data_IF_558326232740
#
_entry.id   IF_558326232740
#
_cell.length_a   1.000
_cell.length_b   1.000
_cell.length_c   1.000
_cell.angle_alpha   90.00
_cell.angle_beta   90.00
_cell.angle_gamma   90.00
#
_symmetry.space_group_name_H-M   'P 1'
#
loop_
_entity.id
_entity.type
_entity.pdbx_description
1 polymer ?
#
# COMPACT_ATOMS: atom_id res chain seq x y z
N UNK A 1 -12.49 12.17 10.54
CA UNK A 1 -13.29 10.22 10.18
C UNK A 1 -12.05 9.39 10.12
N UNK A 2 -12.55 7.93 10.22
CA UNK A 2 -11.94 6.60 9.71
C UNK A 2 -11.90 6.25 8.74
N UNK A 3 -10.44 6.64 8.05
CA UNK A 3 -10.37 5.91 6.84
C UNK A 3 -10.62 4.46 6.70
N UNK A 4 -10.00 3.76 7.61
CA UNK A 4 -9.67 2.49 7.58
C UNK A 4 -9.92 1.97 8.78
N UNK A 5 -11.74 1.25 8.70
CA UNK A 5 -12.05 1.12 10.74
C UNK A 5 -12.52 -0.83 10.15
N UNK A 6 -11.15 -1.60 11.07
CA UNK A 6 -10.88 -3.04 10.85
C UNK A 6 -11.78 -3.62 11.95
N UNK A 7 -12.85 -4.02 12.14
CA UNK A 7 -13.75 -4.44 13.46
C UNK A 7 -14.05 -6.09 13.51
N UNK A 8 -13.44 -6.46 14.30
CA UNK A 8 -13.49 -7.65 14.97
C UNK A 8 -12.98 -8.95 14.18
N UNK A 9 -12.60 -8.48 13.27
CA UNK A 9 -11.70 -9.25 12.30
C UNK A 9 -10.77 -10.65 12.34
N UNK A 10 -11.69 -11.71 11.88
CA UNK A 10 -10.76 -12.74 12.13
C UNK A 10 -10.40 -13.15 10.85
N UNK A 11 -9.34 -13.93 10.10
CA UNK A 11 -8.72 -14.63 9.25
C UNK A 11 -8.13 -15.99 9.06
N UNK A 12 -8.72 -17.11 8.90
CA UNK A 12 -8.58 -18.43 8.78
C UNK A 12 -8.04 -18.89 7.24
N UNK A 13 -6.92 -19.42 7.07
CA UNK A 13 -6.82 -19.76 6.06
C UNK A 13 -6.60 -21.77 6.02
N UNK A 14 -7.20 -22.38 5.06
CA UNK A 14 -7.38 -23.71 5.21
C UNK A 14 -6.76 -24.09 3.98
N UNK A 15 -5.69 -25.53 4.76
CA UNK A 15 -5.22 -26.18 3.41
C UNK A 15 -5.51 -27.46 3.69
N UNK A 16 -6.25 -28.13 3.08
CA UNK A 16 -6.44 -29.74 3.42
C UNK A 16 -7.23 -29.65 4.56
N UNK A 17 -6.88 -30.32 5.69
CA UNK A 17 -7.36 -30.49 7.02
C UNK A 17 -7.05 -29.78 8.00
N UNK A 18 -6.01 -28.84 7.48
CA UNK A 18 -5.28 -27.67 8.69
C UNK A 18 -5.80 -26.69 8.36
N UNK A 19 -6.52 -26.05 9.79
CA UNK A 19 -6.71 -24.30 10.19
C UNK A 19 -5.48 -23.87 10.49
N UNK A 20 -4.98 -22.63 9.73
CA UNK A 20 -4.53 -21.68 10.21
C UNK A 20 -5.09 -20.73 10.36
N UNK A 21 -4.88 -20.04 11.62
CA UNK A 21 -5.60 -18.58 12.18
C UNK A 21 -4.67 -17.40 12.54
N UNK A 22 -4.88 -16.84 11.66
CA UNK A 22 -3.68 -15.79 11.11
C UNK A 22 -4.17 -14.49 11.72
N UNK A 23 -5.59 -13.82 11.45
CA UNK A 23 -6.04 -12.39 13.06
C UNK A 23 -6.90 -13.52 13.32
N UNK A 24 -7.51 -12.88 14.81
CA UNK A 24 -8.06 -13.34 15.77
C UNK A 24 -8.81 -11.96 16.53
N UNK A 25 -9.84 -11.73 15.82
CA UNK A 25 -10.82 -11.21 16.11
C UNK A 25 -10.25 -9.29 16.35
N UNK A 26 -9.41 -9.41 15.53
CA UNK A 26 -8.73 -7.95 15.08
C UNK A 26 -8.99 -6.66 15.42
N UNK A 27 -9.41 -5.71 15.60
CA UNK A 27 -10.34 -4.28 15.62
C UNK A 27 -8.50 -3.24 15.31
N UNK A 28 -8.83 -2.39 14.65
CA UNK A 28 -7.94 -1.14 14.03
C UNK A 28 -8.59 -0.02 13.33
N UNK A 29 -8.57 1.17 14.05
CA UNK A 29 -8.84 2.01 13.35
C UNK A 29 -7.38 3.23 13.12
N UNK A 30 -7.91 3.84 11.62
CA UNK A 30 -6.84 4.59 11.19
C UNK A 30 -7.75 5.94 10.71
N UNK A 31 -7.03 6.64 10.98
CA UNK A 31 -8.18 8.51 10.55
C UNK A 31 -7.53 8.81 9.49
N UNK A 32 -8.60 9.38 8.75
CA UNK A 32 -7.93 10.34 7.65
C UNK A 32 -7.06 10.85 7.48
N UNK A 33 -5.73 11.13 6.60
CA UNK A 33 -4.16 12.18 6.95
C UNK A 33 -3.59 11.16 7.87
N UNK A 34 -3.96 10.20 8.51
CA UNK A 34 -3.54 9.38 9.70
C UNK A 34 -1.85 8.26 8.59
N UNK A 35 -0.39 9.03 9.28
CA UNK A 35 -0.03 7.89 8.96
C UNK A 35 0.65 6.57 10.27
N UNK A 36 -0.23 5.59 9.15
CA UNK A 36 0.03 4.41 10.95
C UNK A 36 0.62 3.30 10.37
N UNK A 37 1.79 3.35 11.10
CA UNK A 37 2.72 1.54 11.25
C UNK A 37 2.19 0.60 11.70
N UNK A 38 1.83 -0.70 11.34
CA UNK A 38 2.03 -2.19 12.00
C UNK A 38 3.32 -3.08 11.76
N UNK A 39 3.81 -2.62 13.17
CA UNK A 39 5.12 -3.71 13.46
C UNK A 39 4.52 -5.59 13.89
N UNK A 40 5.55 -5.99 13.81
CA UNK A 40 5.61 -7.31 14.83
C UNK A 40 6.79 -8.29 14.12
N UNK A 41 6.65 -9.08 14.42
CA UNK A 41 7.79 -10.35 13.58
C UNK A 41 7.17 -10.99 12.81
N UNK A 42 7.96 -11.78 11.43
CA UNK A 42 7.87 -12.81 10.94
C UNK A 42 6.27 -13.40 11.14
N UNK A 43 5.05 -13.51 10.18
CA UNK A 43 4.44 -14.50 10.66
C UNK A 43 3.31 -13.53 11.51
N UNK A 44 3.32 -12.55 12.02
CA UNK A 44 2.31 -12.19 12.69
C UNK A 44 0.81 -11.57 12.54
N UNK A 45 1.22 -11.80 11.26
CA UNK A 45 -0.65 -11.40 10.33
C UNK A 45 -0.31 -9.81 9.50
N UNK A 46 0.51 -9.61 9.85
CA UNK A 46 0.72 -7.95 9.36
C UNK A 46 0.48 -7.44 7.56
N UNK A 47 0.94 -8.57 6.63
CA UNK A 47 0.12 -8.51 5.33
C UNK A 47 -0.76 -9.11 5.20
N UNK A 48 -0.79 -9.97 5.95
CA UNK A 48 -2.66 -10.38 5.48
C UNK A 48 -3.37 -9.27 5.89
N UNK A 49 -3.34 -8.44 6.96
CA UNK A 49 -4.13 -7.11 7.35
C UNK A 49 -4.28 -6.20 6.27
N UNK A 50 -2.72 -5.88 5.69
CA UNK A 50 -2.65 -5.24 5.09
C UNK A 50 -3.29 -5.42 3.39
N UNK A 51 -3.79 -6.92 3.15
CA UNK A 51 -4.11 -7.50 2.30
C UNK A 51 -5.72 -6.75 2.15
N UNK A 52 -6.10 -7.42 3.33
CA UNK A 52 -7.73 -7.49 3.80
C UNK A 52 -7.95 -5.67 3.60
N UNK A 53 -7.44 -4.84 4.25
CA UNK A 53 -7.61 -3.09 3.99
C UNK A 53 -7.45 -3.00 2.61
N UNK A 54 -6.59 -3.81 1.50
CA UNK A 54 -6.34 -2.86 0.53
C UNK A 54 -7.56 -3.86 -0.53
N UNK A 55 -8.24 -4.48 -0.06
CA UNK A 55 -9.33 -5.70 -0.64
C UNK A 55 -8.44 -6.62 -1.85
N UNK A 56 -7.74 -6.93 -1.44
CA UNK A 56 -7.02 -8.23 -1.75
C UNK A 56 -7.25 -9.39 -1.97
N UNK A 57 -7.75 -9.84 -0.16
CA UNK A 57 -7.92 -10.37 0.55
C UNK A 57 -9.59 -10.23 1.41
N UNK A 58 -10.27 -11.57 1.59
CA UNK A 58 -11.59 -10.99 2.25
C UNK A 58 -11.58 -11.38 3.82
N UNK A 59 -11.66 -11.36 4.77
CA UNK A 59 -12.04 -11.85 6.14
C UNK A 59 -12.86 -12.70 6.29
N UNK A 60 -12.36 -13.79 7.42
CA UNK A 60 -13.42 -15.33 7.14
C UNK A 60 -14.51 -14.46 8.36
N UNK A 61 -14.36 -13.62 9.15
CA UNK A 61 -15.33 -12.99 9.82
C UNK A 61 -15.11 -11.10 10.25
N UNK A 62 -16.07 -10.72 10.79
CA UNK A 62 -15.61 -9.22 10.73
C UNK A 62 -16.16 -8.36 9.93
N UNK A 63 -15.78 -7.03 9.77
CA UNK A 63 -16.23 -6.05 8.55
C UNK A 63 -14.62 -5.26 9.01
N UNK A 64 -14.47 -4.95 7.58
CA UNK A 64 -13.54 -4.18 7.02
C UNK A 64 -13.87 -3.12 6.32
N UNK A 65 -13.95 -1.90 6.99
CA UNK A 65 -14.41 -0.81 6.45
C UNK A 65 -13.36 0.73 5.73
N UNK A 66 -13.18 0.85 4.53
CA UNK A 66 -12.03 1.34 3.48
C UNK A 66 -12.83 2.95 3.51
N UNK A 67 -12.52 4.19 3.38
CA UNK A 67 -12.92 4.74 2.71
C UNK A 67 -14.41 5.15 2.72
N UNK A 68 -14.75 4.46 3.88
CA UNK A 68 -16.80 4.19 3.63
C UNK A 68 -17.52 3.33 3.38
N UNK A 69 -16.53 2.48 2.66
CA UNK A 69 -16.81 1.07 2.18
C UNK A 69 -17.00 0.06 2.87
N UNK A 70 -17.04 -0.57 3.12
CA UNK A 70 -16.84 -1.90 3.69
C UNK A 70 -16.85 -2.79 2.49
N UNK A 71 -15.74 -3.15 2.55
CA UNK A 71 -14.71 -4.03 1.24
C UNK A 71 -14.86 -5.52 1.17
N UNK A 72 -15.43 -6.27 2.71
CA UNK A 72 -15.67 -7.65 2.82
C UNK A 72 -17.10 -7.83 2.01
N UNK A 73 -18.05 -6.93 1.82
CA UNK A 73 -19.07 -7.47 1.39
C UNK A 73 -19.59 -7.34 -0.09
N UNK A 74 -18.26 -6.27 -0.80
CA UNK A 74 -17.94 -6.58 -2.23
C UNK A 74 -18.28 -7.50 -3.07
N UNK A 75 -18.80 -7.42 -4.05
CA UNK A 75 -17.89 -8.58 -4.96
C UNK A 75 -16.80 -8.43 -5.55
N UNK A 76 -16.57 -9.58 -6.64
CA UNK A 76 -15.07 -9.39 -7.13
C UNK A 76 -15.01 -8.01 -8.18
N UNK A 77 -16.18 -7.51 -8.88
CA UNK A 77 -15.87 -6.84 -10.00
C UNK A 77 -15.94 -5.12 -9.17
N UNK A 78 -16.69 -5.36 -7.76
CA UNK A 78 -17.27 -3.86 -7.30
C UNK A 78 -15.82 -3.99 -6.30
N UNK A 79 -14.82 -4.64 -5.73
CA UNK A 79 -13.73 -5.22 -5.36
C UNK A 79 -12.67 -4.07 -6.14
N UNK A 80 -12.43 -5.09 -7.60
CA UNK A 80 -11.80 -4.40 -8.54
C UNK A 80 -11.86 -3.12 -8.64
N UNK A 81 -12.70 -2.56 -9.24
CA UNK A 81 -13.51 -1.19 -9.48
C UNK A 81 -13.27 -0.48 -7.68
N UNK A 82 -13.42 -0.54 -6.13
CA UNK A 82 -12.54 0.17 -5.19
C UNK A 82 -11.43 0.46 -5.15
N UNK A 83 -10.70 -1.13 -5.39
CA UNK A 83 -9.15 -0.98 -4.92
C UNK A 83 -8.33 0.25 -6.38
N UNK A 84 -9.20 0.02 -7.25
CA UNK A 84 -8.44 1.33 -8.68
C UNK A 84 -8.64 2.59 -8.75
N UNK A 85 -9.79 2.85 -7.25
CA UNK A 85 -9.90 4.31 -6.94
C UNK A 85 -9.32 4.68 -5.62
N UNK A 86 -9.63 3.79 -4.50
CA UNK A 86 -9.35 4.29 -3.50
C UNK A 86 -8.11 3.94 -2.92
N UNK A 87 -7.42 2.74 -3.27
CA UNK A 87 -6.40 2.14 -2.76
C UNK A 87 -5.04 2.11 -3.80
N UNK A 88 -3.89 2.48 -3.12
CA UNK A 88 -2.79 2.72 -3.74
C UNK A 88 -1.46 1.45 -3.30
N UNK A 89 -1.12 0.78 -4.02
CA UNK A 89 -0.11 -0.14 -3.14
C UNK A 89 1.17 0.08 -3.67
N UNK A 90 2.44 -0.57 -2.45
CA UNK A 90 3.38 -0.09 -2.33
C UNK A 90 4.01 -1.51 -2.06
N UNK A 91 4.99 -2.27 -2.74
CA UNK A 91 5.29 -3.25 -2.26
C UNK A 91 7.05 -3.25 -2.12
N UNK A 92 7.42 -4.57 -1.32
CA UNK A 92 8.68 -4.54 -1.19
C UNK A 92 9.65 -4.69 -1.84
N UNK A 93 9.22 -5.77 -2.99
CA UNK A 93 10.88 -6.12 -4.15
C UNK A 93 9.72 -4.79 -5.44
N UNK A 94 8.95 -3.81 -5.21
CA UNK A 94 8.66 -2.50 -6.19
C UNK A 94 7.49 -3.43 -7.21
N UNK A 95 7.36 -4.70 -7.90
CA UNK A 95 7.30 -5.00 -8.68
C UNK A 95 6.58 -4.42 -10.16
N UNK A 96 7.83 -4.10 -10.35
CA UNK A 96 7.48 -3.08 -11.97
C UNK A 96 7.57 -4.53 -12.74
N UNK A 97 6.66 -4.16 -14.72
CA UNK A 97 6.95 -5.24 -15.21
C UNK A 97 8.33 -4.59 -15.99
N UNK A 98 9.16 -5.65 -16.16
CA UNK A 98 10.77 -5.48 -16.45
C UNK A 98 10.70 -5.07 -18.01
N UNK A 99 10.22 -5.39 -18.57
CA UNK A 99 9.29 -4.91 -20.13
C UNK A 99 8.86 -3.71 -20.53
N UNK A 100 8.41 -2.92 -19.92
CA UNK A 100 7.79 -1.64 -19.59
C UNK A 100 9.02 -0.36 -19.12
N UNK A 101 8.92 0.67 -19.56
CA UNK A 101 9.39 2.31 -19.56
C UNK A 101 8.66 2.52 -17.70
N UNK A 102 9.41 3.38 -17.04
CA UNK A 102 8.95 4.00 -15.42
C UNK A 102 7.47 4.45 -16.12
N UNK A 103 7.50 5.21 -17.28
CA UNK A 103 6.13 6.16 -17.50
C UNK A 103 5.36 4.63 -17.65
N UNK A 104 5.36 4.02 -18.69
CA UNK A 104 4.44 2.36 -18.46
C UNK A 104 4.06 1.86 -17.34
N UNK A 105 4.97 1.54 -16.86
CA UNK A 105 4.45 0.83 -15.53
C UNK A 105 3.51 1.96 -14.60
N UNK A 106 4.08 3.08 -14.30
CA UNK A 106 2.82 4.48 -13.76
C UNK A 106 1.75 4.10 -14.53
N UNK A 107 2.19 4.10 -15.73
CA UNK A 107 0.08 3.97 -16.48
C UNK A 107 -0.72 2.99 -16.04
N UNK A 108 -0.13 1.69 -15.65
CA UNK A 108 -0.79 0.52 -15.30
C UNK A 108 -2.45 0.68 -14.64
N UNK A 109 -2.39 1.41 -13.72
CA UNK A 109 -3.40 1.82 -12.95
C UNK A 109 -4.61 2.32 -13.52
N UNK A 110 -4.10 3.77 -14.84
CA UNK A 110 -5.19 4.46 -15.25
C UNK A 110 -5.68 3.45 -16.41
N UNK A 111 -5.20 2.24 -17.04
CA UNK A 111 -5.80 1.32 -18.05
C UNK A 111 -7.22 1.00 -17.64
N UNK A 112 -7.61 1.16 -16.42
CA UNK A 112 -8.85 1.15 -15.94
C UNK A 112 -9.80 1.78 -15.65
N UNK A 113 -9.26 3.21 -16.30
CA UNK A 113 -10.06 4.29 -16.44
C UNK A 113 -10.50 4.97 -17.82
N UNK A 114 -11.44 5.64 -17.39
CA UNK A 114 -11.84 6.37 -19.31
C UNK A 114 -11.06 7.17 -19.48
N UNK A 115 -10.20 7.22 -19.20
CA UNK A 115 -8.89 8.63 -19.78
C UNK A 115 -8.24 8.26 -21.00
N UNK A 116 -8.17 8.95 -22.12
CA UNK A 116 -7.59 8.66 -23.20
C UNK A 116 -6.03 8.62 -22.65
N UNK A 117 -5.22 8.50 -23.80
CA UNK A 117 -4.07 7.37 -23.93
C UNK A 117 -3.08 8.82 -23.42
N UNK A 118 -3.58 10.35 -23.84
CA UNK A 118 -2.46 11.14 -23.66
C UNK A 118 -2.80 11.99 -22.10
N UNK A 119 -3.94 11.55 -21.45
CA UNK A 119 -4.20 12.12 -20.55
C UNK A 119 -3.72 10.94 -19.21
N UNK A 120 -3.32 9.56 -19.66
CA UNK A 120 -2.94 8.78 -18.92
C UNK A 120 -1.29 9.13 -18.89
N UNK A 121 -0.82 9.13 -20.31
CA UNK A 121 0.49 9.62 -20.24
C UNK A 121 0.92 10.98 -19.45
N UNK A 122 0.13 12.17 -19.29
CA UNK A 122 0.47 13.39 -18.68
C UNK A 122 0.53 13.40 -17.03
N UNK A 123 -0.90 12.09 -16.68
CA UNK A 123 -0.68 12.14 -15.58
C UNK A 123 0.67 11.27 -14.89
N UNK A 124 0.73 9.54 -15.61
CA UNK A 124 1.91 9.43 -15.10
C UNK A 124 3.38 10.38 -15.07
N UNK A 125 3.66 10.99 -15.96
CA UNK A 125 4.72 11.79 -16.08
C UNK A 125 4.74 12.74 -14.76
N UNK A 126 3.74 13.41 -14.29
CA UNK A 126 3.41 14.39 -13.31
C UNK A 126 3.58 13.71 -11.81
N UNK A 127 3.11 12.24 -11.88
CA UNK A 127 3.29 10.93 -10.85
C UNK A 127 5.02 11.00 -10.59
N UNK A 128 5.55 10.55 -11.86
CA UNK A 128 7.37 10.15 -11.93
C UNK A 128 7.71 12.19 -11.34
N UNK A 129 7.15 13.24 -11.73
CA UNK A 129 7.75 14.00 -11.26
C UNK A 129 7.49 14.42 -10.05
N UNK A 130 6.77 13.89 -9.08
CA UNK A 130 6.45 13.93 -7.62
C UNK A 130 7.05 13.36 -6.72
N UNK A 131 7.56 12.09 -7.70
CA UNK A 131 8.64 11.49 -7.21
C UNK A 131 9.98 11.72 -7.50
N UNK A 132 10.21 12.55 -8.15
CA UNK A 132 11.87 13.14 -8.39
C UNK A 132 12.36 12.32 -9.38
N UNK A 133 11.61 11.64 -10.53
CA UNK A 133 12.33 10.56 -11.65
C UNK A 133 11.85 11.42 -13.01
N UNK A 134 11.28 12.76 -13.34
CA UNK A 134 10.84 13.26 -14.43
C UNK A 134 11.72 12.78 -15.77
N UNK A 135 13.57 12.70 -15.12
CA UNK A 135 14.42 12.59 -15.95
C UNK A 135 14.01 11.09 -16.47
N UNK A 136 13.99 10.03 -15.58
CA UNK A 136 13.80 9.50 -15.68
C UNK A 136 12.59 8.46 -16.44
N UNK A 137 11.56 8.91 -17.11
CA UNK A 137 10.41 8.82 -17.47
C UNK A 137 10.63 7.35 -18.14
N UNK A 138 11.25 7.52 -19.11
CA UNK A 138 11.22 6.50 -20.37
C UNK A 138 12.81 5.17 -19.92
N UNK A 139 13.04 5.24 -18.97
CA UNK A 139 13.66 4.01 -18.43
C UNK A 139 13.38 2.82 -17.99
N UNK A 140 13.89 1.78 -18.54
CA UNK A 140 13.43 0.35 -17.46
C UNK A 140 14.09 0.30 -16.51
N UNK A 141 13.38 -0.77 -15.66
CA UNK A 141 13.39 -1.34 -14.37
C UNK A 141 14.90 -1.59 -13.82
N UNK A 142 15.66 -2.34 -14.54
CA UNK A 142 17.15 -2.79 -15.52
C UNK A 142 18.27 -1.32 -15.38
N UNK A 143 17.94 -0.45 -15.46
CA UNK A 143 18.38 1.23 -15.50
C UNK A 143 18.31 1.94 -14.59
N UNK A 144 17.46 1.45 -13.52
CA UNK A 144 17.82 2.06 -12.60
C UNK A 144 18.11 1.78 -11.20
N UNK A 145 18.37 2.39 -10.08
CA UNK A 145 18.54 2.21 -8.64
C UNK A 145 17.35 1.15 -7.98
N UNK A 146 17.52 0.42 -7.11
CA UNK A 146 16.46 0.34 -6.26
C UNK A 146 15.76 1.26 -5.94
N UNK A 147 16.13 2.22 -4.96
CA UNK A 147 15.68 3.42 -4.55
C UNK A 147 15.05 3.96 -5.87
N UNK A 148 15.43 4.03 -7.03
CA UNK A 148 14.97 5.26 -8.18
C UNK A 148 13.43 3.76 -8.62
N UNK A 149 13.98 2.31 -8.33
CA UNK A 149 12.45 1.54 -8.66
C UNK A 149 10.99 1.87 -7.96
N UNK A 150 11.94 1.77 -6.37
CA UNK A 150 10.87 1.78 -5.42
C UNK A 150 10.10 3.55 -5.50
N UNK A 151 10.84 4.14 -6.19
CA UNK A 151 9.85 6.04 -6.26
C UNK A 151 8.67 5.60 -7.55
N UNK A 152 9.50 4.64 -8.75
CA UNK A 152 8.61 4.28 -9.73
C UNK A 152 7.00 3.99 -9.19
N UNK A 153 7.62 2.64 -8.57
CA UNK A 153 6.69 2.10 -7.37
C UNK A 153 5.39 2.59 -7.12
N UNK A 154 5.98 3.74 -6.07
CA UNK A 154 5.19 4.56 -5.12
C UNK A 154 4.63 5.79 -6.32
N UNK A 155 5.22 6.38 -7.84
CA UNK A 155 4.26 6.66 -8.49
C UNK A 155 3.37 6.26 -8.67
N UNK A 156 3.40 4.84 -9.44
CA UNK A 156 2.54 4.12 -9.88
C UNK A 156 1.30 4.06 -8.31
N UNK A 157 1.56 3.68 -7.38
CA UNK A 157 0.60 3.93 -6.65
C UNK A 157 -0.25 5.48 -5.94
N UNK A 158 0.86 6.18 -6.32
CA UNK A 158 -0.24 7.36 -6.38
C UNK A 158 -1.09 8.17 -7.43
N UNK A 159 -0.86 7.34 -8.55
CA UNK A 159 -1.30 7.83 -9.93
C UNK A 159 -2.69 8.16 -9.90
N UNK A 160 -3.44 7.32 -9.37
CA UNK A 160 -5.02 7.45 -9.97
C UNK A 160 -5.41 8.36 -8.81
N UNK A 161 -4.46 8.96 -7.49
CA UNK A 161 -4.86 9.82 -6.37
C UNK A 161 -5.74 8.89 -5.60
N UNK A 162 -5.50 7.79 -5.00
CA UNK A 162 -6.05 7.06 -3.97
C UNK A 162 -5.96 7.93 -2.83
N UNK A 163 -7.05 7.32 -2.15
CA UNK A 163 -7.49 8.14 -0.59
C UNK A 163 -6.59 7.37 0.10
N UNK A 164 -6.08 5.88 0.18
CA UNK A 164 -5.38 5.11 0.97
C UNK A 164 -4.21 4.39 0.54
N UNK A 165 -2.76 4.69 0.88
CA UNK A 165 -1.46 4.01 0.51
C UNK A 165 -1.71 2.85 1.18
N UNK A 166 -1.19 1.47 0.85
CA UNK A 166 -1.05 0.81 1.75
C UNK A 166 0.55 0.40 1.58
N UNK A 167 1.72 0.36 2.16
CA UNK A 167 2.77 -0.40 1.96
C UNK A 167 3.38 -1.29 2.65
N UNK A 168 3.62 -2.82 1.97
CA UNK A 168 4.34 -3.73 2.71
C UNK A 168 5.85 -3.62 2.28
N UNK A 169 6.96 -3.43 3.85
CA UNK A 169 8.14 -3.40 3.99
C UNK A 169 8.63 -2.35 3.12
N UNK A 170 8.33 -1.48 3.16
CA UNK A 170 8.65 -0.31 1.51
C UNK A 170 10.05 -0.14 1.78
N UNK A 171 11.05 -0.10 2.66
CA UNK A 171 12.38 0.12 2.67
C UNK A 171 12.92 -1.71 2.90
N UNK A 172 12.48 -2.23 2.98
CA UNK A 172 13.03 -3.97 2.83
C UNK A 172 14.07 -4.11 2.02
N UNK A 173 14.08 -3.70 1.22
CA UNK A 173 15.21 -4.42 -0.10
C UNK A 173 15.87 -2.91 -0.56
N UNK A 174 16.25 -1.55 0.45
CA UNK A 174 16.89 -0.89 0.17
C UNK A 174 18.12 -0.52 1.22
N UNK A 175 19.28 0.13 0.40
CA UNK A 175 20.37 0.65 1.41
C UNK A 175 19.66 1.93 2.37
N UNK A 176 20.58 2.02 3.39
CA UNK A 176 19.70 3.15 4.62
C UNK A 176 20.09 4.31 4.20
N UNK A 177 20.63 5.02 3.07
CA UNK A 177 20.21 6.56 1.97
C UNK A 177 19.09 6.29 1.78
N UNK A 178 18.89 5.64 1.05
CA UNK A 178 18.04 4.84 -0.39
C UNK A 178 16.69 5.12 0.87
N UNK A 179 16.48 4.24 1.87
CA UNK A 179 15.31 4.01 2.90
C UNK A 179 15.11 5.34 3.27
N UNK A 180 15.90 6.17 3.72
CA UNK A 180 15.65 7.33 4.74
C UNK A 180 14.87 8.54 3.04
N UNK A 181 15.40 8.24 2.18
CA UNK A 181 14.48 9.02 0.95
C UNK A 181 13.24 8.58 0.22
N UNK A 182 12.95 7.33 0.39
CA UNK A 182 11.76 6.57 0.74
C UNK A 182 10.90 6.95 1.38
N UNK A 183 10.96 7.30 2.59
CA UNK A 183 10.45 7.32 4.08
C UNK A 183 9.95 8.84 3.97
N UNK A 184 11.04 9.44 3.63
CA UNK A 184 10.98 10.96 3.33
C UNK A 184 9.67 11.42 2.70
N UNK A 185 9.99 10.83 1.24
CA UNK A 185 8.87 11.08 0.14
C UNK A 185 7.46 10.41 0.93
N UNK A 186 7.42 9.18 1.60
CA UNK A 186 5.97 8.60 1.55
C UNK A 186 5.30 9.88 3.23
N UNK A 187 6.63 10.49 3.95
CA UNK A 187 6.20 11.38 4.72
C UNK A 187 5.31 13.02 3.93
N UNK A 188 6.17 13.40 2.68
CA UNK A 188 5.81 13.93 2.38
C UNK A 188 3.85 13.46 2.09
N UNK A 189 3.94 12.77 1.16
CA UNK A 189 2.67 12.16 0.87
C UNK A 189 2.01 12.32 1.59
N UNK A 190 1.72 11.87 3.21
CA UNK A 190 1.31 12.10 4.18
C UNK A 190 0.68 13.53 4.22
N UNK A 191 1.87 14.31 4.72
CA UNK A 191 1.68 15.89 4.97
C UNK A 191 1.48 17.09 3.89
N UNK A 192 1.73 16.71 2.74
CA UNK A 192 1.89 17.70 1.70
C UNK A 192 0.41 17.53 0.59
N UNK A 193 0.10 16.19 1.01
CA UNK A 193 -0.81 15.73 0.02
C UNK A 193 -2.37 14.93 0.59
N UNK A 194 -2.33 15.33 2.06
CA UNK A 194 -3.18 14.15 3.03
C UNK A 194 -3.59 13.05 2.82
N UNK A 195 -2.78 12.06 2.07
CA UNK A 195 -2.72 10.95 1.83
C UNK A 195 -3.20 10.04 3.76
N UNK A 196 -3.98 9.24 3.70
CA UNK A 196 -3.89 7.95 4.80
C UNK A 196 -2.78 7.00 4.13
N UNK A 197 -1.70 6.77 5.27
CA UNK A 197 -0.80 5.83 4.89
C UNK A 197 -0.63 4.39 5.82
N UNK A 198 -0.74 3.29 5.45
CA UNK A 198 -0.93 1.88 6.60
C UNK A 198 0.15 1.49 6.11
N UNK A 199 1.39 1.19 7.19
CA UNK A 199 2.70 0.70 6.53
C UNK A 199 2.84 -0.58 7.23
N UNK A 200 3.58 -1.60 6.75
CA UNK A 200 3.78 -2.51 7.46
C UNK A 200 5.34 -2.52 7.66
N UNK A 201 5.97 -3.03 8.59
CA UNK A 201 7.50 -2.65 8.46
C UNK A 201 7.92 -3.76 9.91
N UNK A 202 9.20 -4.11 10.05
CA UNK A 202 9.60 -4.57 10.88
C UNK A 202 11.26 -3.74 11.60
N UNK A 203 11.45 -2.87 10.56
CA UNK A 203 12.19 -1.50 11.34
C UNK A 203 11.61 -0.71 11.89
N UNK A 204 12.61 -0.82 13.16
CA UNK A 204 11.83 0.43 14.06
C UNK A 204 12.08 1.95 13.75
N UNK A 205 13.03 2.17 12.42
CA UNK A 205 13.70 3.46 12.16
C UNK A 205 12.67 4.09 11.59
N UNK A 206 12.04 2.78 10.23
CA UNK A 206 10.83 3.14 9.61
C UNK A 206 9.36 3.46 10.17
N UNK A 207 9.05 2.23 11.27
CA UNK A 207 8.10 3.00 11.93
C UNK A 207 8.04 4.59 12.64
N UNK A 208 9.32 4.76 13.11
CA UNK A 208 9.32 5.82 13.93
C UNK A 208 8.97 7.15 13.03
N UNK A 209 8.98 7.21 11.36
CA UNK A 209 8.53 8.25 10.40
C UNK A 209 6.69 8.00 10.56
N UNK A 210 6.22 7.12 10.96
CA UNK A 210 4.56 7.11 11.43
C UNK A 210 4.08 8.13 12.38
N UNK A 211 2.81 8.48 12.81
CA UNK A 211 2.72 9.25 13.83
C UNK A 211 1.81 8.32 15.11
N UNK A 212 1.45 6.94 14.21
CA UNK A 212 1.05 5.92 14.89
C UNK A 212 1.43 3.99 14.87
N UNK A 213 1.98 3.81 15.80
CA UNK A 213 2.69 2.68 16.04
C UNK A 213 1.41 1.74 16.47
N UNK A 214 1.60 0.40 15.57
CA UNK A 214 0.57 -0.40 16.49
C UNK A 214 1.60 -1.79 16.00
N UNK A 215 1.26 -2.94 17.33
CA UNK A 215 2.46 -4.10 17.60
C UNK A 215 1.65 -5.05 17.18
N UNK A 216 1.46 -5.78 16.33
CA UNK A 216 0.69 -7.07 15.62
C UNK A 216 1.66 -8.02 16.40
N UNK A 217 0.79 -9.30 17.51
CA UNK A 217 1.57 -10.35 17.72
C UNK A 217 0.59 -11.56 17.96
N UNK A 218 0.47 -12.62 16.98
CA UNK A 218 -0.08 -13.64 17.00
C UNK A 218 -1.47 -13.50 16.93
N UNK A 219 -1.79 -12.38 15.28
CA UNK A 219 -2.92 -12.22 15.14
C UNK A 219 -3.64 -11.28 15.93
N UNK A 220 -2.98 -10.50 16.75
CA UNK A 220 -4.22 -9.36 17.54
C UNK A 220 -2.72 -8.34 17.47
N UNK A 221 -3.55 -7.11 18.12
CA UNK A 221 -2.91 -6.16 18.10
C UNK A 221 -2.47 -5.97 19.89
N UNK A 222 -1.57 -5.54 19.99
CA UNK A 222 -1.20 -5.07 21.35
C UNK A 222 -0.99 -3.93 21.81
N UNK A 223 -1.49 -3.15 22.53
CA UNK A 223 -1.00 -1.95 22.97
C UNK A 223 0.20 -1.34 23.32
#
# INVERSE_FOLDING_TARGET
MSMVDVRNVTKVYRKDAEELTVLNGLTLQVNEGEFAALMGPSGSGKSTLLNLIAGIDKPTSGQVIVAGTDVAGLDETALASFRSHNVGFIFQFYNLIPVLTATENVELPLLLTNLSRSERRERALTALKVVGLADRAGHYPRQLSGGQEQRVAIARAIVTDPKVLVADEPTGDLDAASATEILDLMGSLNRDFGKTIVMVTHDPRAAERARVQHHLEKGVLRD
#
